data_IF_257292373055
#
_entry.id   IF_257292373055
#
_cell.length_a   1.000
_cell.length_b   1.000
_cell.length_c   1.000
_cell.angle_alpha   90.00
_cell.angle_beta   90.00
_cell.angle_gamma   90.00
#
_symmetry.space_group_name_H-M   'P 1'
#
loop_
_entity.id
_entity.type
_entity.pdbx_description
1 polymer ?
#
# COMPACT_ATOMS: atom_id res chain seq x y z
N UNK A 1 -0.32 -17.91 39.00
CA UNK A 1 -0.22 -18.98 37.61
C UNK A 1 -1.58 -17.95 36.97
N UNK A 2 -1.75 -16.93 36.87
CA UNK A 2 -2.42 -16.34 35.92
C UNK A 2 -2.27 -14.38 36.56
N UNK A 3 -1.07 -14.29 35.76
CA UNK A 3 -0.72 -12.35 35.44
C UNK A 3 0.64 -12.77 34.72
N UNK A 4 0.67 -12.44 33.75
CA UNK A 4 1.80 -12.21 33.04
C UNK A 4 1.94 -11.82 31.70
N UNK A 5 1.07 -12.21 30.89
CA UNK A 5 0.62 -11.92 29.50
C UNK A 5 0.08 -10.92 29.08
N UNK A 6 -0.91 -10.02 30.27
CA UNK A 6 -2.14 -8.92 29.61
C UNK A 6 -1.16 -7.48 29.69
N UNK A 7 0.38 -7.50 29.87
CA UNK A 7 1.09 -6.80 30.20
C UNK A 7 2.16 -5.84 29.51
N UNK A 8 2.19 -6.54 28.12
CA UNK A 8 2.71 -6.01 26.89
C UNK A 8 2.37 -5.14 26.06
N UNK A 9 1.07 -5.00 25.74
CA UNK A 9 0.73 -4.24 24.95
C UNK A 9 0.65 -2.94 25.08
N UNK A 10 0.98 -2.24 25.86
CA UNK A 10 0.30 -0.52 26.05
C UNK A 10 1.53 -0.09 26.17
N UNK A 11 2.70 -0.27 26.26
CA UNK A 11 4.13 0.27 26.83
C UNK A 11 5.29 1.18 25.41
N UNK A 12 4.47 0.47 24.25
CA UNK A 12 5.06 1.54 23.09
C UNK A 12 4.56 2.49 22.12
N UNK A 13 3.32 2.91 22.58
CA UNK A 13 2.12 4.02 21.55
C UNK A 13 3.18 5.45 22.11
N UNK A 14 3.58 6.34 21.30
CA UNK A 14 4.86 7.42 21.48
C UNK A 14 2.81 8.90 22.24
N UNK A 15 3.97 9.22 22.52
CA UNK A 15 3.18 10.53 23.78
C UNK A 15 2.22 10.85 22.67
N UNK A 16 2.54 11.26 21.34
CA UNK A 16 1.36 11.78 20.52
C UNK A 16 0.04 11.28 20.39
N UNK A 17 0.22 10.02 20.40
CA UNK A 17 -0.99 8.76 20.22
C UNK A 17 -1.82 8.71 21.60
N UNK A 18 -1.68 8.77 23.05
CA UNK A 18 -1.98 9.05 24.04
C UNK A 18 -2.83 10.24 23.93
N UNK A 19 -2.78 11.45 23.70
CA UNK A 19 -3.68 12.60 23.63
C UNK A 19 -4.38 12.50 23.09
N UNK A 20 -4.38 11.82 21.32
CA UNK A 20 -5.34 11.67 20.36
C UNK A 20 -6.48 10.60 21.01
N UNK A 21 -6.30 9.52 21.96
CA UNK A 21 -6.87 8.11 22.35
C UNK A 21 -7.98 9.11 23.62
N UNK A 22 -7.08 10.42 24.61
CA UNK A 22 -8.37 10.78 25.63
C UNK A 22 -9.11 11.72 25.50
N UNK A 23 -8.84 12.09 24.13
CA UNK A 23 -10.19 13.25 23.38
C UNK A 23 -11.38 12.17 22.99
N UNK A 24 -10.64 11.35 22.24
CA UNK A 24 -11.86 10.38 21.42
C UNK A 24 -12.45 9.51 22.75
N UNK A 25 -11.95 9.10 23.90
CA UNK A 25 -12.68 8.17 24.79
C UNK A 25 -14.18 8.94 25.29
N UNK A 26 -13.83 10.22 25.66
CA UNK A 26 -14.57 10.82 26.53
C UNK A 26 -16.39 11.24 25.96
N UNK A 27 -16.36 11.32 24.37
CA UNK A 27 -17.93 11.28 23.40
C UNK A 27 -18.50 10.27 23.22
N UNK A 28 -18.00 9.04 23.43
CA UNK A 28 -18.43 7.48 22.43
C UNK A 28 -19.01 6.75 23.71
N UNK A 29 -19.36 7.11 25.23
CA UNK A 29 -19.80 6.44 26.07
C UNK A 29 -21.52 6.23 25.94
N UNK A 30 -22.00 5.43 24.77
CA UNK A 30 -23.25 5.33 24.21
C UNK A 30 -23.59 4.21 23.73
N UNK A 31 -22.79 3.17 23.65
CA UNK A 31 -23.60 1.52 22.83
C UNK A 31 -22.63 0.81 23.36
N UNK A 32 -22.96 -0.66 23.77
CA UNK A 32 -22.28 -1.49 23.81
C UNK A 32 -21.95 -2.70 23.07
N UNK A 33 -22.83 -2.64 22.26
CA UNK A 33 -22.43 -3.89 20.77
C UNK A 33 -21.68 -3.48 19.65
N UNK A 34 -20.79 -2.14 19.73
CA UNK A 34 -20.06 -2.27 19.18
C UNK A 34 -18.55 -2.11 19.21
N UNK A 35 -18.17 -2.40 20.40
CA UNK A 35 -16.66 -2.72 20.63
C UNK A 35 -15.79 -4.22 19.80
N UNK A 36 -16.50 -5.33 20.03
CA UNK A 36 -16.09 -6.07 19.07
C UNK A 36 -15.25 -5.79 17.44
N UNK A 37 -16.73 -5.18 16.95
CA UNK A 37 -16.30 -5.31 15.44
C UNK A 37 -15.11 -4.04 15.43
N UNK A 38 -14.99 -3.23 16.33
CA UNK A 38 -13.93 -1.87 16.05
C UNK A 38 -12.56 -2.38 16.65
N UNK A 39 -12.46 -3.72 17.54
CA UNK A 39 -11.28 -4.48 17.81
C UNK A 39 -10.82 -5.09 16.77
N UNK A 40 -11.49 -5.57 15.74
CA UNK A 40 -11.04 -6.43 14.50
C UNK A 40 -10.65 -5.59 13.47
N UNK A 41 -11.40 -4.03 13.74
CA UNK A 41 -10.75 -3.29 12.73
C UNK A 41 -9.82 -2.73 13.46
N UNK A 42 -9.00 -2.32 14.63
CA UNK A 42 -8.44 -1.46 14.90
C UNK A 42 -6.73 -3.06 14.67
N UNK A 43 -7.46 -4.41 14.96
CA UNK A 43 -6.28 -5.25 14.51
C UNK A 43 -6.09 -5.23 12.57
N UNK A 44 -6.77 -5.01 11.58
CA UNK A 44 -6.71 -4.73 10.64
C UNK A 44 -6.37 -3.64 10.24
N UNK A 45 -6.55 -2.27 10.82
CA UNK A 45 -6.57 -1.38 10.25
C UNK A 45 -4.26 -0.66 10.80
N UNK A 46 -4.71 -1.32 12.24
CA UNK A 46 -2.96 -1.02 13.04
C UNK A 46 -1.67 -1.50 12.25
N UNK A 47 -1.67 -1.78 10.93
CA UNK A 47 -0.74 -2.54 10.31
C UNK A 47 -0.78 -1.63 9.00
N UNK A 48 -1.71 -0.30 8.95
CA UNK A 48 -1.45 0.69 7.56
C UNK A 48 -0.23 1.75 8.05
N UNK A 49 0.68 2.30 7.27
CA UNK A 49 1.36 3.34 7.29
C UNK A 49 -0.21 4.31 7.37
N UNK A 50 0.79 5.26 8.23
CA UNK A 50 0.53 6.73 8.59
C UNK A 50 -0.71 7.29 7.37
N UNK A 51 -0.18 7.10 6.12
CA UNK A 51 -0.85 7.78 4.98
C UNK A 51 -1.97 7.36 4.57
N UNK A 52 -2.47 5.88 5.14
CA UNK A 52 -3.64 5.52 4.83
C UNK A 52 -4.64 4.94 5.60
N UNK A 53 -3.91 5.13 6.72
CA UNK A 53 -4.67 4.92 7.96
C UNK A 53 -5.36 6.53 7.52
N UNK A 54 -4.60 7.30 6.96
CA UNK A 54 -5.67 8.64 6.69
C UNK A 54 -7.31 8.59 5.94
N UNK A 55 -6.91 7.35 4.80
CA UNK A 55 -7.70 7.56 4.04
C UNK A 55 -9.09 6.65 4.47
N UNK A 56 -8.80 5.38 5.53
CA UNK A 56 -9.47 4.48 6.22
C UNK A 56 -10.15 5.04 7.16
N UNK A 57 -9.49 6.11 8.19
CA UNK A 57 -9.87 6.49 8.81
C UNK A 57 -10.70 7.75 8.15
N UNK A 58 -10.85 8.39 7.48
CA UNK A 58 -11.57 9.24 6.82
C UNK A 58 -13.07 8.83 6.04
N UNK A 59 -12.58 7.53 5.70
CA UNK A 59 -13.57 6.84 5.30
C UNK A 59 -14.45 6.32 6.80
N UNK A 60 -13.73 6.14 7.55
CA UNK A 60 -14.55 5.43 8.96
C UNK A 60 -14.60 6.97 9.65
N UNK A 61 -14.05 8.06 10.07
CA UNK A 61 -14.56 9.28 10.56
C UNK A 61 -15.25 10.49 9.63
N UNK A 62 -15.42 9.72 8.71
CA UNK A 62 -16.63 10.36 8.01
C UNK A 62 -18.16 9.07 8.55
N UNK A 63 -19.01 9.50 9.48
CA UNK A 63 -20.34 8.80 9.79
C UNK A 63 -20.93 8.05 8.07
N UNK A 64 -21.27 7.12 8.32
CA UNK A 64 -22.22 6.23 7.12
C UNK A 64 -21.53 5.64 6.04
N UNK A 65 -19.91 5.06 6.01
CA UNK A 65 -20.31 4.35 5.69
C UNK A 65 -20.69 2.56 5.97
N UNK A 66 -21.51 2.00 5.56
CA UNK A 66 -21.53 0.32 5.96
C UNK A 66 -20.49 0.33 6.00
N UNK A 67 -19.68 -0.38 7.26
CA UNK A 67 -18.72 -0.78 7.30
C UNK A 67 -18.52 -2.19 6.93
N UNK A 68 -19.72 -3.09 6.17
CA UNK A 68 -19.58 -4.24 5.62
C UNK A 68 -19.62 -3.78 3.95
N UNK A 69 -19.57 -2.59 3.25
CA UNK A 69 -19.51 -2.40 2.30
C UNK A 69 -18.10 -1.92 1.84
N UNK A 70 -17.52 -1.15 2.93
CA UNK A 70 -15.82 -1.05 3.07
C UNK A 70 -15.17 -1.95 3.19
N UNK A 71 -15.55 -3.23 3.59
CA UNK A 71 -15.13 -4.68 4.46
C UNK A 71 -15.19 -5.92 2.82
N UNK A 72 -16.55 -5.64 2.31
CA UNK A 72 -16.87 -6.15 0.83
C UNK A 72 -15.80 -5.56 -0.50
N UNK A 73 -15.29 -4.02 -0.60
CA UNK A 73 -14.84 -3.37 -1.43
C UNK A 73 -13.23 -3.64 -1.03
N UNK A 74 -12.96 -4.46 0.37
CA UNK A 74 -11.39 -4.88 1.14
C UNK A 74 -11.22 -6.52 0.78
N UNK A 75 -11.97 -7.12 0.83
CA UNK A 75 -12.09 -8.52 1.18
C UNK A 75 -12.41 -9.42 -0.73
N UNK A 76 -13.26 -8.22 -1.54
CA UNK A 76 -13.62 -9.60 -2.69
C UNK A 76 -13.30 -9.25 -3.93
N UNK A 77 -12.97 -10.00 -4.36
CA UNK A 77 -12.58 -10.00 -5.72
C UNK A 77 -14.28 -9.99 -6.39
N UNK A 78 -14.86 -10.02 -6.01
CA UNK A 78 -16.61 -10.09 -6.57
C UNK A 78 -16.78 -8.27 -6.95
N UNK A 79 -16.44 -7.66 -5.88
CA UNK A 79 -16.43 -6.06 -5.89
C UNK A 79 -16.10 -5.74 -7.37
N UNK A 80 -15.49 -6.12 -8.15
CA UNK A 80 -15.17 -5.89 -9.34
C UNK A 80 -15.86 -6.36 -10.74
N UNK A 81 -16.87 -6.63 -10.26
CA UNK A 81 -18.14 -7.80 -11.11
C UNK A 81 -19.10 -5.91 -11.33
N UNK A 82 -19.11 -5.67 -12.48
CA UNK A 82 -20.59 -4.53 -12.78
C UNK A 82 -21.67 -4.86 -11.86
N UNK A 83 -21.99 -6.36 -12.43
CA UNK A 83 -23.10 -6.59 -11.60
C UNK A 83 -23.37 -6.34 -9.87
N UNK A 84 -22.88 -6.04 -9.43
CA UNK A 84 -22.96 -4.87 -7.69
C UNK A 84 -23.82 -4.22 -7.60
N UNK A 85 -23.92 -3.32 -9.31
CA UNK A 85 -24.85 -2.39 -9.15
C UNK A 85 -26.23 -2.57 -9.02
N UNK A 86 -26.31 -4.13 -9.59
CA UNK A 86 -28.29 -4.79 -9.71
C UNK A 86 -29.05 -4.94 -8.52
N UNK A 87 -28.18 -4.60 -7.86
CA UNK A 87 -29.12 -4.78 -6.13
C UNK A 87 -28.95 -3.56 -5.80
N UNK A 88 -28.40 -2.18 -5.65
CA UNK A 88 -28.21 -1.58 -5.27
C UNK A 88 -29.21 -0.19 -6.05
N UNK A 89 -30.70 -0.35 -5.23
CA UNK A 89 -31.48 0.58 -5.61
C UNK A 89 -31.50 2.19 -5.17
N UNK A 90 -31.24 2.93 -6.64
CA UNK A 90 -30.70 4.78 -5.70
C UNK A 90 -29.45 4.40 -4.75
N UNK A 91 -27.91 4.26 -5.21
CA UNK A 91 -26.78 4.32 -4.94
C UNK A 91 -26.96 6.08 -4.40
N UNK A 92 -26.30 6.25 -2.73
CA UNK A 92 -25.96 7.33 -2.94
C UNK A 92 -24.57 8.07 -3.10
N UNK A 93 -23.96 9.07 -2.67
CA UNK A 93 -22.56 9.85 -2.81
C UNK A 93 -21.57 8.76 -2.16
N UNK A 94 -21.87 8.05 -0.88
CA UNK A 94 -21.01 7.53 0.03
C UNK A 94 -20.49 5.56 -1.13
N UNK A 95 -22.12 4.86 -1.28
CA UNK A 95 -22.31 4.12 -2.21
C UNK A 95 -21.44 4.35 -3.34
N UNK A 96 -21.59 5.05 -4.10
CA UNK A 96 -20.31 5.26 -5.64
C UNK A 96 -19.34 6.26 -5.30
N UNK A 97 -18.77 6.74 -4.15
CA UNK A 97 -17.26 6.75 -3.41
C UNK A 97 -16.47 5.48 -3.55
N UNK A 98 -17.93 4.85 -2.48
CA UNK A 98 -16.48 3.28 -2.18
C UNK A 98 -16.72 1.91 -3.47
N UNK A 99 -16.93 1.96 -4.05
CA UNK A 99 -17.61 1.45 -5.47
C UNK A 99 -16.13 1.82 -6.73
N UNK A 100 -16.04 3.12 -6.97
CA UNK A 100 -14.98 4.10 -7.37
C UNK A 100 -14.01 3.65 -6.55
N UNK A 101 -13.56 3.95 -5.05
CA UNK A 101 -11.99 3.82 -4.71
C UNK A 101 -12.08 2.05 -4.42
N UNK A 102 -12.52 1.15 -4.61
CA UNK A 102 -13.09 -0.12 -4.97
C UNK A 102 -12.21 -0.55 -6.30
N UNK A 103 -12.76 -0.04 -7.25
CA UNK A 103 -11.98 -0.33 -8.23
C UNK A 103 -10.93 0.34 -8.54
N UNK A 104 -10.17 1.95 -7.82
CA UNK A 104 -8.97 2.51 -7.94
C UNK A 104 -8.24 1.17 -7.03
N UNK A 105 -8.55 0.51 -6.07
CA UNK A 105 -7.29 0.04 -5.60
C UNK A 105 -7.21 -1.64 -6.05
N UNK A 106 -8.33 -1.99 -6.82
CA UNK A 106 -7.79 -3.03 -6.97
C UNK A 106 -7.42 -3.45 -8.79
N UNK A 107 -7.02 -1.94 -9.30
CA UNK A 107 -6.50 -1.93 -10.33
C UNK A 107 -7.25 -1.47 -12.16
N UNK A 108 -8.81 -1.92 -11.92
CA UNK A 108 -9.34 -1.55 -13.43
C UNK A 108 -9.78 0.27 -13.15
N UNK A 109 -8.76 0.59 -13.17
CA UNK A 109 -8.47 2.52 -13.43
C UNK A 109 -9.76 2.45 -13.83
N UNK A 110 -10.20 2.59 -15.41
CA UNK A 110 -11.19 3.13 -16.44
C UNK A 110 -12.24 2.67 -15.98
N UNK A 111 -12.82 1.85 -15.16
CA UNK A 111 -14.06 1.06 -14.62
C UNK A 111 -14.14 2.04 -13.23
N UNK A 112 -13.12 2.76 -12.48
CA UNK A 112 -13.62 3.53 -11.51
C UNK A 112 -14.25 4.87 -12.04
N UNK A 113 -13.25 5.12 -13.67
CA UNK A 113 -13.60 6.50 -13.99
C UNK A 113 -15.09 6.27 -14.75
N UNK A 114 -15.35 5.25 -15.61
CA UNK A 114 -16.82 4.67 -15.78
C UNK A 114 -17.99 4.93 -14.79
N UNK A 115 -17.81 4.42 -13.54
CA UNK A 115 -18.17 4.87 -12.17
C UNK A 115 -18.32 6.25 -11.84
N UNK A 116 -17.26 7.15 -11.74
CA UNK A 116 -17.76 8.59 -11.60
C UNK A 116 -18.61 8.87 -12.73
N UNK A 117 -18.61 8.73 -13.94
CA UNK A 117 -19.21 9.19 -14.88
C UNK A 117 -20.43 8.54 -15.32
N UNK A 118 -20.85 8.00 -14.58
CA UNK A 118 -22.68 7.14 -14.60
C UNK A 118 -23.34 7.89 -12.98
N UNK A 119 -22.20 7.92 -11.75
CA UNK A 119 -22.57 9.18 -10.52
C UNK A 119 -23.24 10.09 -10.98
N UNK A 120 -22.15 10.80 -11.80
CA UNK A 120 -22.89 12.27 -12.91
C UNK A 120 -24.47 12.08 -13.64
N UNK A 121 -24.10 11.01 -14.54
CA UNK A 121 -25.32 11.04 -14.96
C UNK A 121 -26.80 10.52 -13.79
N UNK A 122 -26.42 9.85 -13.20
CA UNK A 122 -27.33 9.81 -12.04
C UNK A 122 -27.92 10.52 -11.03
N UNK A 123 -27.58 12.07 -11.33
CA UNK A 123 -27.32 12.90 -10.73
C UNK A 123 -26.99 13.38 -9.11
N UNK A 124 -26.11 12.49 -9.21
CA UNK A 124 -25.18 12.10 -7.55
C UNK A 124 -24.12 12.75 -7.79
N UNK A 125 -24.22 14.05 -6.38
CA UNK A 125 -22.96 14.82 -6.53
C UNK A 125 -22.15 14.70 -5.94
N UNK A 126 -20.44 14.58 -6.19
CA UNK A 126 -19.28 14.15 -5.80
C UNK A 126 -18.64 14.99 -5.05
N UNK A 127 -18.00 14.36 -3.67
CA UNK A 127 -17.77 15.34 -2.70
C UNK A 127 -16.02 15.00 -2.91
N UNK A 128 -15.38 15.27 -1.91
CA UNK A 128 -13.94 15.87 -1.99
C UNK A 128 -13.59 13.94 -1.69
N UNK A 129 -14.03 13.61 -1.16
CA UNK A 129 -13.85 11.81 -0.93
C UNK A 129 -13.48 11.11 -2.76
N UNK A 130 -14.46 11.27 -3.30
CA UNK A 130 -14.97 10.78 -4.41
C UNK A 130 -13.70 11.35 -5.66
N UNK A 131 -13.23 12.69 -5.31
CA UNK A 131 -11.77 13.22 -6.20
C UNK A 131 -10.91 12.56 -5.97
N UNK A 132 -10.54 12.28 -4.50
CA UNK A 132 -9.52 11.02 -4.03
C UNK A 132 -9.45 9.81 -4.38
N UNK A 133 -10.69 9.17 -4.71
CA UNK A 133 -11.00 8.04 -5.28
C UNK A 133 -10.54 7.94 -6.87
N UNK A 134 -10.89 9.10 -7.82
CA UNK A 134 -10.83 8.83 -8.81
C UNK A 134 -9.36 9.14 -9.07
N UNK A 135 -8.44 10.28 -8.70
CA UNK A 135 -7.06 10.43 -8.37
C UNK A 135 -6.20 9.65 -7.88
N UNK A 136 -6.87 8.37 -7.36
CA UNK A 136 -5.97 7.22 -6.76
C UNK A 136 -5.83 6.40 -8.29
N UNK A 137 -7.28 6.76 -8.85
CA UNK A 137 -7.65 4.96 -10.08
C UNK A 137 -6.51 6.08 -11.09
N UNK A 138 -6.53 7.43 -11.37
CA UNK A 138 -5.46 7.77 -12.69
C UNK A 138 -4.22 7.35 -11.82
N UNK A 139 -3.64 7.94 -10.50
CA UNK A 139 -2.46 7.28 -10.07
C UNK A 139 -2.00 5.59 -10.10
N UNK A 140 -2.77 4.68 -9.91
CA UNK A 140 -2.64 3.88 -10.44
C UNK A 140 -2.54 3.07 -12.20
N UNK A 141 -3.05 3.94 -12.61
CA UNK A 141 -2.77 3.41 -14.32
C UNK A 141 -2.60 4.65 -15.12
N UNK A 142 -1.42 5.27 -14.35
CA UNK A 142 -0.28 6.63 -15.05
C UNK A 142 -1.31 7.43 -15.90
N UNK A 143 -2.71 7.31 -15.84
CA UNK A 143 -3.50 8.63 -16.85
C UNK A 143 -3.46 10.01 -16.42
N UNK A 144 -1.98 10.80 -16.19
CA UNK A 144 -1.74 11.95 -16.06
C UNK A 144 -2.60 12.95 -16.81
N UNK A 145 -3.23 12.88 -17.84
CA UNK A 145 -4.09 13.93 -18.42
C UNK A 145 -5.26 14.18 -17.80
N UNK A 146 -5.89 12.56 -17.43
CA UNK A 146 -7.26 12.80 -16.58
C UNK A 146 -7.14 12.97 -15.36
N UNK A 147 -6.13 12.34 -14.67
CA UNK A 147 -6.08 13.57 -13.31
C UNK A 147 -5.36 14.68 -13.20
N UNK A 148 -4.58 15.62 -13.97
CA UNK A 148 -5.05 17.58 -14.06
C UNK A 148 -6.12 17.30 -13.98
N UNK A 149 -7.13 16.87 -15.31
CA UNK A 149 -8.37 17.09 -16.03
C UNK A 149 -9.57 17.07 -14.45
N UNK A 150 -8.83 16.35 -13.90
CA UNK A 150 -9.79 16.25 -12.71
C UNK A 150 -9.38 16.71 -11.24
N UNK A 151 -7.94 16.90 -10.74
CA UNK A 151 -8.05 17.76 -10.09
C UNK A 151 -8.66 19.28 -10.00
N UNK A 152 -8.55 19.88 -11.37
CA UNK A 152 -9.27 20.87 -12.20
C UNK A 152 -10.48 21.13 -11.89
N UNK A 153 -11.07 20.33 -12.57
CA UNK A 153 -12.56 20.17 -12.10
C UNK A 153 -13.38 20.27 -10.87
N UNK A 154 -12.32 19.27 -10.07
CA UNK A 154 -13.02 19.76 -8.86
C UNK A 154 -13.04 20.68 -8.34
N UNK A 155 -12.04 21.62 -8.55
CA UNK A 155 -12.52 23.28 -8.05
C UNK A 155 -13.24 24.14 -9.07
N UNK A 156 -13.18 23.48 -10.23
CA UNK A 156 -13.32 24.82 -11.20
C UNK A 156 -14.96 24.66 -11.26
N UNK A 157 -15.88 23.40 -11.75
CA UNK A 157 -17.20 22.67 -11.69
C UNK A 157 -18.29 22.49 -10.62
N UNK A 158 -16.96 21.90 -9.34
CA UNK A 158 -17.98 21.41 -7.79
C UNK A 158 -17.29 22.64 -6.95
N UNK A 159 -16.10 23.57 -6.98
CA UNK A 159 -16.36 24.01 -5.90
C UNK A 159 -15.37 23.90 -4.62
N UNK A 160 -15.09 22.56 -4.47
CA UNK A 160 -14.31 21.91 -3.68
C UNK A 160 -12.95 22.33 -3.71
N UNK A 161 -12.77 22.68 -2.76
CA UNK A 161 -10.92 23.02 -2.37
C UNK A 161 -10.17 22.38 -2.37
N UNK A 162 -8.88 21.81 -3.03
CA UNK A 162 -8.32 20.98 -2.50
C UNK A 162 -7.32 20.62 -1.40
N UNK A 163 -7.68 19.59 -1.11
CA UNK A 163 -6.59 19.02 0.40
C UNK A 163 -5.83 18.77 -0.44
N UNK A 164 -4.53 18.13 1.08
CA UNK A 164 -3.24 17.51 0.93
C UNK A 164 -3.45 16.68 0.32
N UNK A 165 -4.46 15.61 0.69
CA UNK A 165 -4.70 13.88 -0.36
C UNK A 165 -5.08 14.34 -1.51
N UNK A 166 -5.51 15.60 -1.70
CA UNK A 166 -5.67 15.57 -3.35
C UNK A 166 -4.92 15.87 -3.55
N UNK A 167 -3.66 17.45 -3.37
CA UNK A 167 -2.05 17.38 -3.95
C UNK A 167 -1.01 16.34 -4.03
N UNK A 168 -1.77 15.18 -2.64
CA UNK A 168 -0.21 14.09 -2.68
C UNK A 168 -1.25 13.34 -4.03
N UNK A 169 -2.42 12.86 -4.13
CA UNK A 169 -2.15 12.19 -4.81
C UNK A 169 -2.08 12.77 -6.46
N UNK A 170 -2.00 14.50 -7.00
CA UNK A 170 -1.53 14.79 -8.02
C UNK A 170 -0.36 14.40 -8.16
N UNK A 171 0.30 14.77 -7.21
CA UNK A 171 1.94 14.09 -6.77
C UNK A 171 2.43 12.75 -7.14
N UNK A 172 1.64 12.15 -6.87
CA UNK A 172 1.88 10.44 -6.93
C UNK A 172 1.72 10.58 -8.38
N UNK A 173 0.57 10.94 -9.43
CA UNK A 173 0.43 10.89 -10.48
C UNK A 173 1.53 11.35 -11.39
N UNK A 174 2.21 12.11 -11.12
CA UNK A 174 3.34 13.13 -11.82
C UNK A 174 4.53 12.49 -11.80
N UNK A 175 5.00 12.36 -9.96
CA UNK A 175 5.61 11.23 -9.91
C UNK A 175 5.92 9.82 -10.24
N UNK A 176 4.90 9.34 -10.46
CA UNK A 176 4.94 7.59 -11.52
C UNK A 176 4.85 7.61 -12.76
N UNK A 177 4.72 9.30 -13.30
CA UNK A 177 4.96 9.06 -14.62
C UNK A 177 6.41 9.87 -15.32
N UNK A 178 6.97 9.87 -14.14
CA UNK A 178 8.65 10.79 -13.86
C UNK A 178 8.95 12.33 -14.88
N UNK A 179 7.36 12.89 -14.32
CA UNK A 179 7.38 14.41 -14.36
C UNK A 179 7.84 15.02 -13.18
N UNK A 180 9.45 14.45 -12.29
CA UNK A 180 9.64 15.04 -11.13
C UNK A 180 9.42 16.24 -11.00
N UNK A 181 10.07 17.00 -12.13
CA UNK A 181 10.64 18.64 -11.76
C UNK A 181 9.20 19.43 -11.61
N UNK A 182 8.25 18.67 -12.67
CA UNK A 182 6.92 19.29 -12.44
C UNK A 182 6.11 18.52 -10.95
N UNK A 183 5.90 17.34 -10.75
CA UNK A 183 5.93 17.11 -9.48
C UNK A 183 6.48 18.12 -8.83
N UNK A 184 7.43 18.62 -8.64
CA UNK A 184 8.44 19.42 -7.56
C UNK A 184 7.41 20.50 -7.46
N UNK A 185 7.18 21.21 -8.53
CA UNK A 185 7.03 22.61 -9.03
C UNK A 185 5.73 22.82 -8.53
N UNK A 186 4.95 22.00 -8.68
CA UNK A 186 3.50 21.20 -8.47
C UNK A 186 3.29 21.66 -6.57
N UNK A 187 3.99 20.60 -5.89
CA UNK A 187 3.62 20.56 -4.29
C UNK A 187 4.71 22.12 -3.69
N UNK A 188 5.82 22.81 -4.45
CA UNK A 188 6.15 23.96 -4.28
C UNK A 188 5.08 25.38 -3.88
N UNK A 189 3.96 25.06 -4.77
CA UNK A 189 3.15 26.39 -5.31
C UNK A 189 1.98 25.86 -4.20
N UNK A 190 1.68 24.80 -3.97
CA UNK A 190 0.26 24.46 -2.99
C UNK A 190 -0.02 25.96 -2.70
N UNK A 191 -1.02 25.98 -2.62
CA UNK A 191 -2.06 27.26 -1.63
C UNK A 191 -1.60 26.71 0.17
N UNK A 192 -1.47 25.33 0.46
CA UNK A 192 -1.64 24.64 1.87
C UNK A 192 -0.17 24.47 2.02
N UNK A 193 0.42 24.95 3.08
CA UNK A 193 2.09 24.37 3.45
C UNK A 193 1.83 22.85 3.15
N UNK A 194 3.01 22.34 2.02
CA UNK A 194 3.36 21.02 1.89
C UNK A 194 3.78 20.26 3.76
N UNK A 195 3.36 19.23 3.51
CA UNK A 195 3.44 18.02 4.83
C UNK A 195 4.95 17.23 4.30
N UNK A 196 5.62 16.66 5.44
CA UNK A 196 6.72 15.81 5.11
C UNK A 196 6.01 14.39 4.24
N UNK A 197 4.45 14.52 4.29
CA UNK A 197 4.14 12.93 3.73
C UNK A 197 4.01 13.23 1.83
N UNK A 198 3.44 14.46 1.80
CA UNK A 198 3.50 14.97 0.23
C UNK A 198 4.54 14.95 -0.39
N UNK A 199 5.18 15.75 0.41
CA UNK A 199 6.88 15.30 -0.33
C UNK A 199 7.64 13.85 -0.24
N UNK A 200 7.29 13.15 0.43
CA UNK A 200 7.58 11.87 0.67
C UNK A 200 7.03 10.75 -0.61
N UNK A 201 5.88 11.44 -1.30
CA UNK A 201 5.63 10.82 -2.87
C UNK A 201 6.48 11.07 -3.85
N UNK A 202 6.98 12.45 -4.00
CA UNK A 202 8.15 12.86 -4.81
C UNK A 202 9.49 12.17 -4.46
N UNK A 203 9.73 12.17 -3.03
CA UNK A 203 10.86 11.02 -2.68
C UNK A 203 11.02 9.79 -3.53
N UNK A 204 10.16 9.25 -3.26
CA UNK A 204 9.74 7.93 -3.86
C UNK A 204 9.88 7.58 -5.28
N UNK A 205 9.10 8.83 -5.89
CA UNK A 205 9.32 9.02 -7.64
C UNK A 205 10.53 8.99 -7.70
N UNK A 206 11.37 9.77 -6.74
CA UNK A 206 13.21 9.99 -7.20
C UNK A 206 13.86 8.78 -6.99
N UNK A 207 13.69 8.47 -6.32
CA UNK A 207 14.28 6.90 -6.16
C UNK A 207 13.71 5.71 -7.38
N UNK A 208 12.56 5.49 -7.86
CA UNK A 208 12.24 5.25 -8.98
C UNK A 208 13.16 4.96 -10.46
N UNK A 209 12.99 6.59 -10.45
CA UNK A 209 13.44 7.10 -11.36
C UNK A 209 15.32 7.58 -11.28
N UNK A 210 16.05 7.19 -10.28
CA UNK A 210 17.31 7.02 -9.66
C UNK A 210 17.66 8.72 -9.99
N UNK A 211 16.61 9.88 -9.68
CA UNK A 211 17.32 11.30 -9.47
C UNK A 211 17.61 11.69 -7.91
N UNK A 212 19.24 10.83 -7.91
CA UNK A 212 19.40 11.23 -6.63
C UNK A 212 19.47 12.65 -6.38
N UNK A 213 20.26 13.93 -7.26
CA UNK A 213 19.95 15.16 -6.88
C UNK A 213 18.89 15.79 -6.46
N UNK A 214 17.37 15.61 -6.96
CA UNK A 214 15.84 16.09 -6.60
C UNK A 214 15.70 15.48 -5.09
N UNK A 215 16.14 13.78 -5.48
CA UNK A 215 16.03 13.35 -4.06
C UNK A 215 16.63 14.48 -2.88
N UNK A 216 17.92 14.31 -2.81
CA UNK A 216 18.90 15.42 -1.99
C UNK A 216 17.79 16.29 -1.61
N UNK A 217 17.29 17.40 -2.90
CA UNK A 217 16.62 18.48 -2.26
C UNK A 217 15.07 18.54 -1.62
N UNK A 218 14.81 17.28 -1.98
CA UNK A 218 13.50 16.88 -1.50
C UNK A 218 13.13 16.24 0.04
N UNK A 219 14.25 15.44 -0.15
CA UNK A 219 14.70 14.86 1.68
C UNK A 219 15.22 16.30 2.75
N UNK A 220 15.93 17.24 2.30
CA UNK A 220 16.08 17.77 2.66
C UNK A 220 14.51 18.86 3.07
N UNK A 221 13.44 19.34 2.44
CA UNK A 221 12.56 19.57 2.82
C UNK A 221 11.50 18.77 4.03
N UNK A 222 12.08 17.23 3.28
CA UNK A 222 10.99 16.39 4.58
C UNK A 222 12.01 16.45 5.90
N UNK A 223 13.01 16.17 6.32
CA UNK A 223 13.98 16.82 7.48
C UNK A 223 13.96 18.10 8.13
N UNK A 224 13.35 19.14 7.49
CA UNK A 224 12.96 20.34 7.94
C UNK A 224 11.67 20.04 8.72
N UNK A 225 10.67 19.38 7.65
CA UNK A 225 9.64 19.07 8.61
C UNK A 225 9.60 18.60 9.80
N UNK A 226 10.30 17.08 9.18
CA UNK A 226 9.74 15.91 10.40
C UNK A 226 11.34 15.37 9.96
N UNK A 227 12.37 15.54 10.99
CA UNK A 227 14.31 15.38 11.44
C UNK A 227 14.36 13.91 11.48
N UNK A 228 12.94 13.42 12.12
CA UNK A 228 13.06 11.85 12.82
C UNK A 228 12.12 10.82 11.71
N UNK A 229 11.62 11.49 10.28
CA UNK A 229 10.57 10.13 9.40
C UNK A 229 12.05 9.30 9.03
N UNK A 230 11.35 8.45 9.38
CA UNK A 230 12.09 6.98 8.94
C UNK A 230 12.39 6.75 7.76
N UNK A 231 10.70 6.44 7.32
CA UNK A 231 10.53 6.33 5.82
C UNK A 231 11.22 6.85 4.46
N UNK A 232 11.56 8.49 4.97
CA UNK A 232 12.76 9.04 3.92
C UNK A 232 13.92 8.97 4.14
N UNK A 233 14.29 8.56 5.53
CA UNK A 233 15.67 8.14 5.65
C UNK A 233 16.23 6.87 4.86
N UNK A 234 15.30 5.85 4.85
CA UNK A 234 15.41 4.41 4.01
C UNK A 234 15.16 4.64 2.58
N UNK A 235 14.37 5.70 2.21
CA UNK A 235 14.60 6.15 1.08
C UNK A 235 15.08 7.23 0.26
N UNK A 236 16.00 7.90 0.90
CA UNK A 236 17.60 8.14 0.59
C UNK A 236 18.53 7.38 0.54
N UNK A 237 18.91 6.70 1.90
CA UNK A 237 19.58 5.97 1.70
C UNK A 237 19.63 4.39 0.77
N UNK A 238 18.33 4.01 0.21
CA UNK A 238 18.17 3.44 -1.00
C UNK A 238 18.21 3.89 -2.38
N UNK A 239 17.92 5.45 -2.40
CA UNK A 239 18.02 5.98 -3.62
C UNK A 239 19.75 6.18 -3.81
N UNK A 240 20.96 6.42 -2.84
CA UNK A 240 22.16 6.63 -3.09
C UNK A 240 22.59 5.08 -2.92
N UNK A 241 22.41 3.85 -2.15
CA UNK A 241 22.71 2.63 -3.03
C UNK A 241 22.02 2.58 -4.16
N UNK A 242 21.04 2.75 -4.62
CA UNK A 242 21.09 2.26 -6.44
C UNK A 242 21.89 3.16 -7.11
N UNK A 243 22.52 4.42 -6.49
CA UNK A 243 23.28 5.31 -7.22
C UNK A 243 24.83 5.12 -7.49
N UNK A 244 25.27 3.99 -6.83
CA UNK A 244 26.72 3.67 -6.44
C UNK A 244 26.90 4.57 -5.58
N UNK A 245 26.78 5.21 -4.77
CA UNK A 245 27.23 5.99 -3.50
C UNK A 245 27.17 5.82 -2.35
N UNK A 246 27.83 4.67 -1.96
CA UNK A 246 27.49 3.51 -0.72
C UNK A 246 28.03 3.88 0.72
N UNK A 247 28.95 4.94 0.41
CA UNK A 247 29.64 5.82 1.59
C UNK A 247 28.75 6.78 2.51
N UNK A 248 27.50 7.45 1.53
CA UNK A 248 26.92 8.68 2.04
C UNK A 248 25.40 7.56 2.50
N UNK A 249 25.17 6.57 1.82
CA UNK A 249 24.04 5.38 2.19
C UNK A 249 24.23 4.74 3.52
N UNK A 250 26.04 4.50 3.79
CA UNK A 250 26.08 4.03 5.08
C UNK A 250 26.54 5.02 5.95
N UNK A 251 26.82 6.37 6.12
CA UNK A 251 26.39 7.28 6.95
C UNK A 251 25.12 7.73 7.13
N UNK A 252 24.31 7.68 6.37
CA UNK A 252 22.76 8.03 6.62
C UNK A 252 22.09 7.05 7.63
N UNK A 253 22.72 5.63 7.25
CA UNK A 253 22.46 4.32 8.09
C UNK A 253 22.70 4.25 9.39
N UNK A 254 24.07 5.41 9.53
CA UNK A 254 24.81 4.96 10.60
C UNK A 254 24.12 5.87 11.70
N UNK A 255 24.00 7.27 10.90
CA UNK A 255 23.17 8.41 11.58
C UNK A 255 21.55 8.08 11.56
N UNK A 256 21.28 7.15 11.07
CA UNK A 256 19.43 6.63 12.00
C UNK A 256 20.26 5.78 13.05
N UNK A 257 20.95 4.85 13.43
CA UNK A 257 21.21 3.81 14.40
C UNK A 257 21.93 4.92 15.42
N UNK A 258 22.33 6.07 15.49
CA UNK A 258 22.93 7.14 16.68
C UNK A 258 21.33 7.63 17.24
N UNK A 259 20.59 7.87 16.38
CA UNK A 259 19.61 8.48 16.48
C UNK A 259 18.58 7.13 17.44
N UNK A 260 18.93 6.50 17.12
CA UNK A 260 17.62 5.44 17.99
C UNK A 260 16.92 4.88 17.46
N UNK A 261 16.54 5.02 16.50
CA UNK A 261 15.88 4.63 14.65
C UNK A 261 15.54 3.27 14.84
N UNK A 262 14.05 2.73 14.67
CA UNK A 262 14.17 1.47 14.43
C UNK A 262 13.40 1.19 13.30
N UNK A 263 13.49 0.60 12.22
CA UNK A 263 12.93 -0.02 11.50
C UNK A 263 11.82 -1.33 11.35
N UNK A 264 10.89 -0.46 11.03
CA UNK A 264 9.81 -1.78 11.33
C UNK A 264 10.20 -2.97 10.43
N UNK A 265 10.15 -4.31 10.70
CA UNK A 265 10.66 -5.61 9.61
C UNK A 265 9.39 -5.32 8.53
N UNK A 266 10.10 -6.19 7.51
CA UNK A 266 8.83 -6.52 6.34
C UNK A 266 8.47 -7.49 6.77
N UNK A 267 6.99 -7.69 6.70
CA UNK A 267 6.19 -8.96 7.11
C UNK A 267 4.95 -9.21 5.97
N UNK A 268 4.41 -10.38 5.99
CA UNK A 268 3.63 -10.74 5.24
C UNK A 268 2.65 -11.81 5.85
N UNK A 269 1.53 -12.02 5.60
CA UNK A 269 0.78 -12.70 6.50
C UNK A 269 -0.59 -13.25 5.55
N UNK A 270 -0.94 -14.06 6.20
CA UNK A 270 -2.28 -14.95 5.61
C UNK A 270 -2.91 -15.25 6.18
N UNK A 271 -4.60 -15.51 6.45
CA UNK A 271 -5.05 -16.00 7.28
C UNK A 271 -5.71 -17.02 6.28
N UNK A 272 -5.78 -18.40 7.41
CA UNK A 272 -6.07 -19.70 6.92
C UNK A 272 -7.22 -20.58 8.30
N UNK A 273 -8.23 -21.04 7.76
CA UNK A 273 -9.29 -21.32 8.98
C UNK A 273 -8.94 -20.57 10.58
N UNK A 274 -9.06 -19.50 10.15
CA UNK A 274 -9.57 -17.69 11.03
C UNK A 274 -8.04 -18.25 12.15
N UNK A 275 -6.97 -18.29 11.54
CA UNK A 275 -5.87 -18.43 12.08
C UNK A 275 -4.79 -17.17 10.98
N UNK A 276 -4.03 -16.75 11.64
CA UNK A 276 -3.26 -15.83 11.03
C UNK A 276 -1.93 -16.61 11.24
N UNK A 277 -1.40 -16.20 9.97
CA UNK A 277 0.24 -16.82 9.65
C UNK A 277 0.99 -16.18 9.28
N UNK A 278 2.03 -15.47 10.12
CA UNK A 278 3.10 -14.20 9.72
C UNK A 278 4.52 -14.96 9.36
N UNK A 279 4.98 -14.07 8.09
CA UNK A 279 6.31 -14.48 8.00
C UNK A 279 6.87 -13.04 8.00
N UNK A 280 7.69 -13.26 8.42
CA UNK A 280 9.25 -12.24 8.21
C UNK A 280 10.10 -12.88 7.69
N UNK A 281 11.23 -11.37 6.83
CA UNK A 281 12.15 -11.78 5.82
C UNK A 281 13.06 -12.29 6.92
N UNK A 282 13.65 -13.11 6.49
CA UNK A 282 15.11 -14.14 7.47
C UNK A 282 14.48 -14.47 8.51
N UNK A 283 13.00 -14.64 9.06
CA UNK A 283 12.82 -15.48 10.57
C UNK A 283 12.33 -16.67 9.49
N UNK A 284 12.84 -18.13 10.27
CA UNK A 284 13.20 -19.61 10.52
C UNK A 284 12.03 -20.40 11.31
N UNK A 285 11.32 -19.26 12.50
CA UNK A 285 10.98 -19.74 13.69
C UNK A 285 9.57 -20.33 13.41
N UNK A 286 8.66 -20.02 11.93
CA UNK A 286 7.80 -20.90 12.04
C UNK A 286 7.84 -22.49 11.52
N UNK A 287 6.57 -23.19 11.90
CA UNK A 287 6.49 -24.67 12.08
C UNK A 287 6.59 -25.33 11.04
N UNK A 288 6.21 -24.43 9.45
CA UNK A 288 5.93 -25.06 8.46
C UNK A 288 7.09 -24.69 7.56
N UNK A 289 8.29 -23.79 8.02
CA UNK A 289 9.43 -22.99 7.04
C UNK A 289 10.35 -24.31 5.93
N UNK A 290 10.61 -25.48 6.57
CA UNK A 290 11.52 -26.09 5.79
C UNK A 290 10.68 -26.86 4.70
N UNK A 291 9.30 -27.07 4.85
CA UNK A 291 8.29 -27.73 4.13
C UNK A 291 8.15 -26.67 2.97
N UNK A 292 7.73 -25.09 3.18
CA UNK A 292 7.71 -23.93 2.34
C UNK A 292 8.55 -23.66 1.76
N UNK A 293 10.00 -23.67 2.26
CA UNK A 293 11.11 -23.36 1.32
C UNK A 293 11.65 -24.44 0.51
N UNK A 294 11.11 -25.51 0.57
CA UNK A 294 10.75 -26.97 -0.73
C UNK A 294 10.35 -26.95 -1.99
N UNK A 295 8.93 -26.23 -1.30
CA UNK A 295 8.20 -25.87 -2.37
C UNK A 295 8.44 -24.79 -2.83
N UNK A 296 9.01 -23.13 -2.32
CA UNK A 296 9.69 -22.57 -2.90
C UNK A 296 10.56 -22.78 -4.11
N UNK A 297 12.01 -23.90 -3.59
CA UNK A 297 13.16 -24.02 -4.59
C UNK A 297 12.54 -25.22 -5.97
N UNK A 298 11.22 -25.82 -5.95
CA UNK A 298 10.72 -26.23 -6.79
C UNK A 298 9.64 -25.58 -7.96
N UNK A 299 9.31 -24.30 -7.37
CA UNK A 299 8.71 -23.38 -8.02
C UNK A 299 9.76 -22.66 -8.76
N UNK A 300 11.05 -22.61 -8.21
CA UNK A 300 12.07 -21.76 -8.54
C UNK A 300 12.84 -22.27 -9.56
N UNK A 301 12.90 -23.44 -9.65
CA UNK A 301 13.26 -24.92 -11.11
C UNK A 301 12.51 -24.49 -12.20
N UNK A 302 10.92 -24.21 -11.61
CA UNK A 302 9.63 -24.26 -12.81
C UNK A 302 10.09 -22.78 -13.34
N UNK A 303 10.01 -22.13 -12.52
CA UNK A 303 10.06 -20.43 -13.01
C UNK A 303 11.22 -20.22 -14.00
N UNK A 304 12.34 -20.77 -13.35
CA UNK A 304 13.38 -20.57 -14.64
C UNK A 304 13.85 -21.61 -15.80
N UNK A 305 12.79 -22.60 -15.76
CA UNK A 305 12.50 -23.15 -17.32
C UNK A 305 11.62 -22.15 -17.96
N UNK A 306 11.11 -21.43 -17.50
CA UNK A 306 10.02 -20.46 -18.49
C UNK A 306 10.62 -19.23 -18.63
N UNK A 307 11.80 -19.28 -18.14
CA UNK A 307 12.65 -17.68 -18.70
C UNK A 307 12.98 -16.77 -17.32
N UNK A 308 12.89 -16.92 -15.71
CA UNK A 308 12.52 -16.23 -15.24
C UNK A 308 13.52 -15.96 -14.82
N UNK A 309 14.10 -14.52 -14.66
CA UNK A 309 15.51 -14.03 -13.81
C UNK A 309 15.37 -13.36 -12.69
N UNK A 310 15.71 -13.62 -11.88
CA UNK A 310 15.78 -12.55 -10.62
C UNK A 310 15.83 -10.81 -10.64
N UNK A 311 14.80 -10.26 -9.90
CA UNK A 311 15.48 -8.61 -10.26
C UNK A 311 16.06 -8.68 -8.97
N UNK A 312 17.42 -7.75 -8.66
CA UNK A 312 18.18 -7.59 -8.00
C UNK A 312 18.57 -6.29 -7.33
N UNK A 313 17.66 -5.12 -8.27
CA UNK A 313 17.55 -3.73 -8.22
C UNK A 313 17.01 -3.32 -6.60
N UNK A 314 16.20 -4.27 -6.28
CA UNK A 314 15.66 -3.92 -4.75
C UNK A 314 16.76 -4.64 -3.46
N UNK A 315 18.23 -4.80 -3.90
CA UNK A 315 18.40 -5.98 -3.16
C UNK A 315 19.59 -4.42 -2.58
N UNK A 316 19.79 -3.36 -1.32
CA UNK A 316 20.26 -2.42 -1.40
C UNK A 316 21.87 -2.75 -0.51
N UNK A 317 22.30 -3.89 -0.63
CA UNK A 317 23.31 -4.31 0.33
C UNK A 317 24.48 -4.78 -0.96
N UNK A 318 25.66 -4.29 -0.84
CA UNK A 318 26.50 -4.73 -1.19
C UNK A 318 27.03 -6.03 -0.94
N UNK A 319 26.13 -6.86 -2.07
CA UNK A 319 26.66 -7.93 -2.35
C UNK A 319 26.86 -8.48 -3.81
N UNK A 320 27.86 -9.99 -3.50
CA UNK A 320 27.80 -10.51 -4.99
C UNK A 320 26.54 -10.91 -5.99
N UNK A 321 26.16 -10.95 -6.79
CA UNK A 321 24.97 -11.00 -7.83
C UNK A 321 24.47 -12.84 -7.17
N UNK A 322 24.98 -13.55 -7.24
CA UNK A 322 24.95 -14.53 -6.52
C UNK A 322 24.18 -14.64 -5.26
N UNK A 323 24.75 -14.03 -4.57
CA UNK A 323 24.15 -13.61 -3.04
C UNK A 323 22.44 -13.09 -2.91
N UNK A 324 22.46 -12.16 -3.64
CA UNK A 324 21.68 -11.20 -4.10
C UNK A 324 20.14 -11.96 -4.28
N UNK A 325 20.33 -13.18 -4.83
CA UNK A 325 19.72 -14.02 -5.45
C UNK A 325 18.95 -14.88 -4.04
N UNK A 326 20.00 -15.51 -3.43
CA UNK A 326 19.56 -15.87 -2.29
C UNK A 326 18.47 -15.20 -1.49
N UNK A 327 19.00 -13.87 -0.89
CA UNK A 327 18.41 -12.78 0.04
C UNK A 327 16.81 -12.63 -0.26
N UNK A 328 16.53 -12.73 -1.93
CA UNK A 328 15.30 -12.33 -2.59
C UNK A 328 14.13 -14.05 -2.37
N UNK A 329 15.13 -15.04 -2.13
CA UNK A 329 14.15 -16.22 -1.76
C UNK A 329 13.78 -16.40 -0.18
N UNK A 330 14.52 -15.52 0.69
CA UNK A 330 13.50 -15.30 2.23
C UNK A 330 12.58 -13.93 2.11
N UNK A 331 12.25 -13.58 0.75
CA UNK A 331 10.93 -12.52 1.27
C UNK A 331 9.39 -13.07 1.44
N UNK A 332 9.02 -12.27 3.03
CA UNK A 332 7.94 -12.70 3.19
C UNK A 332 6.61 -13.32 2.48
N UNK A 333 6.39 -12.52 1.56
CA UNK A 333 5.55 -12.58 0.13
C UNK A 333 5.42 -14.12 -0.24
N UNK A 334 6.67 -14.28 -0.70
CA UNK A 334 7.01 -15.78 -1.23
C UNK A 334 6.71 -16.82 -0.33
N UNK A 335 6.77 -16.69 1.24
CA UNK A 335 6.88 -17.44 1.86
C UNK A 335 5.25 -17.48 2.40
N UNK A 336 4.95 -16.71 2.42
CA UNK A 336 3.15 -16.06 2.62
C UNK A 336 2.54 -17.26 1.60
N UNK A 337 2.54 -16.26 0.47
CA UNK A 337 2.04 -17.21 -0.82
C UNK A 337 2.39 -18.95 -1.00
N UNK A 338 3.83 -19.26 -0.82
CA UNK A 338 3.86 -20.84 -1.33
C UNK A 338 2.97 -21.76 -0.03
N UNK A 339 3.01 -20.61 1.45
CA UNK A 339 2.81 -21.42 2.35
C UNK A 339 0.87 -21.37 2.24
N UNK A 340 0.49 -20.59 1.62
CA UNK A 340 -0.87 -20.67 1.07
C UNK A 340 -1.07 -21.30 0.21
N UNK A 341 -0.52 -21.69 -0.94
CA UNK A 341 -0.84 -22.92 -2.29
C UNK A 341 -0.73 -24.17 -1.39
N UNK A 342 0.15 -24.23 -0.45
CA UNK A 342 0.40 -25.93 0.52
C UNK A 342 -0.85 -26.45 1.14
N UNK A 343 -1.82 -25.33 1.59
CA UNK A 343 -2.45 -25.47 2.91
C UNK A 343 -3.55 -25.30 2.34
N UNK A 344 -4.00 -25.32 0.92
CA UNK A 344 -5.47 -24.95 0.37
C UNK A 344 -5.97 -25.59 -0.57
N UNK A 345 -6.96 -25.96 -1.17
CA UNK A 345 -6.91 -26.88 -1.79
C UNK A 345 -7.04 -26.43 -3.51
N UNK A 346 -6.36 -26.97 -4.60
CA UNK A 346 -6.13 -26.69 -5.68
C UNK A 346 -7.59 -26.10 -6.39
N UNK A 347 -7.10 -24.56 -7.01
CA UNK A 347 -7.87 -23.77 -7.66
C UNK A 347 -8.96 -22.47 -6.50
N UNK A 348 -8.41 -23.05 -4.91
CA UNK A 348 -8.67 -21.56 -4.20
C UNK A 348 -7.70 -20.59 -4.24
N UNK A 349 -8.78 -19.26 -4.30
CA UNK A 349 -7.90 -18.27 -4.75
C UNK A 349 -6.86 -18.14 -3.15
N UNK A 350 -5.81 -17.71 -3.48
CA UNK A 350 -4.26 -17.10 -1.87
C UNK A 350 -4.14 -16.14 -1.45
N UNK A 351 -4.96 -15.45 -0.75
CA UNK A 351 -4.86 -14.23 -0.36
C UNK A 351 -3.65 -13.96 0.25
N UNK A 352 -2.71 -12.93 0.16
CA UNK A 352 -1.81 -12.38 0.95
C UNK A 352 -1.71 -11.02 1.30
N UNK A 353 -1.63 -10.61 2.53
CA UNK A 353 -1.35 -8.97 2.93
C UNK A 353 0.35 -8.94 3.70
N UNK A 354 0.84 -7.98 2.91
CA UNK A 354 2.06 -7.04 2.46
C UNK A 354 1.97 -5.90 3.69
N UNK A 355 3.11 -5.59 4.57
CA UNK A 355 3.23 -4.08 5.03
C UNK A 355 3.69 -3.18 4.52
N UNK A 356 4.30 -3.26 3.98
CA UNK A 356 4.92 -2.28 2.50
C UNK A 356 4.98 -2.57 0.98
N UNK A 357 5.24 -1.97 0.27
CA UNK A 357 5.10 -2.14 -1.32
C UNK A 357 5.71 -3.63 -1.78
N UNK A 358 5.16 -4.43 -2.13
CA UNK A 358 5.91 -5.44 -3.17
C UNK A 358 6.77 -4.91 -4.12
N UNK A 359 8.19 -5.88 -3.46
CA UNK A 359 9.10 -5.63 -4.34
C UNK A 359 9.14 -6.14 -5.71
N UNK A 360 10.01 -5.61 -7.00
CA UNK A 360 10.16 -5.93 -8.49
C UNK A 360 9.77 -7.82 -9.13
N UNK A 361 10.78 -8.15 -7.81
CA UNK A 361 10.99 -9.43 -7.66
C UNK A 361 10.05 -10.26 -7.50
N UNK A 362 9.60 -9.97 -6.39
CA UNK A 362 8.04 -10.68 -5.51
C UNK A 362 6.80 -10.42 -6.49
N UNK A 363 6.71 -9.20 -6.91
CA UNK A 363 5.51 -9.54 -8.57
C UNK A 363 5.66 -10.50 -9.58
N UNK A 364 7.11 -10.10 -9.89
CA UNK A 364 7.07 -11.04 -11.07
C UNK A 364 7.31 -12.53 -10.80
N UNK A 365 7.38 -12.90 -9.59
CA UNK A 365 7.77 -14.25 -9.14
C UNK A 365 6.04 -14.99 -8.90
N UNK A 366 5.29 -13.64 -8.15
CA UNK A 366 3.73 -14.10 -7.83
C UNK A 366 2.90 -14.13 -9.46
N UNK A 367 3.29 -13.44 -10.34
CA UNK A 367 2.87 -14.11 -11.66
C UNK A 367 3.58 -15.51 -12.18
N UNK A 368 4.72 -15.57 -12.16
CA UNK A 368 4.83 -17.43 -12.72
C UNK A 368 4.27 -17.84 -11.78
N UNK A 369 4.34 -18.02 -10.49
CA UNK A 369 3.48 -18.95 -9.53
C UNK A 369 2.24 -18.93 -9.88
N UNK A 370 1.39 -17.87 -10.18
CA UNK A 370 -0.13 -17.83 -10.50
C UNK A 370 -0.26 -18.64 -11.90
N UNK A 371 0.40 -18.41 -12.77
CA UNK A 371 0.76 -19.19 -14.06
C UNK A 371 1.16 -20.68 -13.48
N UNK A 372 2.35 -21.28 -12.93
CA UNK A 372 2.21 -22.38 -12.41
C UNK A 372 1.39 -23.72 -11.66
N UNK A 373 0.84 -22.65 -10.62
CA UNK A 373 0.28 -23.13 -9.77
C UNK A 373 -1.22 -23.18 -10.14
N UNK A 374 -1.54 -22.88 -11.17
CA UNK A 374 -2.96 -22.34 -11.82
C UNK A 374 -3.98 -21.95 -10.99
N UNK A 375 -3.70 -21.17 -10.65
CA UNK A 375 -4.25 -20.42 -9.21
C UNK A 375 -4.34 -18.76 -9.43
N UNK A 376 -5.38 -18.04 -8.93
CA UNK A 376 -5.34 -16.75 -8.42
C UNK A 376 -4.81 -16.20 -7.03
N UNK A 377 -3.72 -15.77 -7.08
CA UNK A 377 -3.09 -14.88 -6.41
C UNK A 377 -3.70 -13.26 -5.92
N UNK A 378 -4.09 -13.14 -5.12
CA UNK A 378 -4.38 -12.24 -4.69
C UNK A 378 -3.55 -11.11 -3.15
N UNK A 379 -2.81 -10.10 -3.79
CA UNK A 379 -2.14 -9.64 -2.89
C UNK A 379 -2.35 -7.95 -2.66
N UNK A 380 -2.46 -8.02 -0.94
CA UNK A 380 -2.40 -6.77 -0.97
C UNK A 380 -1.08 -5.93 0.10
N UNK A 381 -0.64 -5.42 -1.14
CA UNK A 381 0.57 -4.37 -0.58
C UNK A 381 0.01 -3.12 0.19
N UNK A 382 1.36 -2.24 0.33
CA UNK A 382 0.63 -0.94 1.30
C UNK A 382 -0.20 -0.30 0.75
N UNK A 383 -0.19 0.10 -0.62
CA UNK A 383 -0.96 0.99 -1.39
C UNK A 383 -2.39 0.29 -2.34
N UNK A 384 -2.18 -1.08 -2.68
CA UNK A 384 -3.11 -1.68 -2.99
C UNK A 384 -3.00 -2.85 -3.50
N UNK A 385 -4.50 -3.81 -4.14
CA UNK A 385 -4.54 -4.86 -4.55
C UNK A 385 -4.05 -5.29 -5.73
N UNK A 386 -3.30 -6.33 -6.31
CA UNK A 386 -2.64 -7.01 -7.29
C UNK A 386 -3.08 -8.42 -7.08
N UNK A 387 -3.86 -8.46 -8.33
CA UNK A 387 -4.72 -9.84 -8.67
C UNK A 387 -3.87 -10.82 -9.87
N UNK A 388 -3.06 -11.76 -9.31
CA UNK A 388 -2.58 -12.27 -10.34
C UNK A 388 -3.18 -13.48 -10.50
N UNK A 389 -3.18 -13.40 -11.78
CA UNK A 389 -4.04 -14.53 -12.90
C UNK A 389 -3.13 -14.73 -14.40
N UNK A 390 -2.83 -16.11 -14.52
CA UNK A 390 -2.15 -16.91 -15.69
C UNK A 390 -0.83 -16.20 -16.33
N UNK A 391 -0.09 -15.53 -15.44
CA UNK A 391 1.17 -14.90 -15.49
C UNK A 391 0.67 -13.32 -15.64
N UNK A 392 -0.31 -12.93 -15.61
CA UNK A 392 -0.62 -11.68 -15.47
C UNK A 392 -1.45 -10.63 -14.75
N UNK A 393 -0.70 -9.23 -13.97
CA UNK A 393 -1.60 -9.12 -12.83
C UNK A 393 -2.15 -7.87 -13.35
N UNK A 394 -3.29 -7.59 -12.18
CA UNK A 394 -4.34 -6.31 -12.15
C UNK A 394 -4.04 -5.13 -12.62
N UNK A 395 -2.66 -4.75 -12.31
CA UNK A 395 -2.36 -3.40 -12.34
C UNK A 395 -1.71 -3.21 -13.73
N UNK A 396 -1.62 -4.53 -14.87
CA UNK A 396 -0.95 -4.09 -16.08
C UNK A 396 0.71 -4.14 -15.95
N UNK A 397 1.78 -4.14 -14.73
CA UNK A 397 2.64 -3.81 -14.61
C UNK A 397 3.42 -2.64 -14.42
N UNK A 398 1.88 -1.81 -14.25
CA UNK A 398 2.17 -0.34 -13.61
C UNK A 398 1.72 -0.52 -11.94
N UNK A 399 2.63 0.34 -11.19
CA UNK A 399 2.04 0.34 -10.00
C UNK A 399 3.29 0.47 -9.38
#
# INVERSE_FOLDING_TARGET
MRTALERITWSRCSTVSRAAMLSCGTQCLRGVHRMGLWRRLFEYFAGCCILELDLCLVLSRASYLPVEMLLRCFSASSCMRTSSLEGLTSPDTVSWTAMIMGHALHGPAREALLLFDRMELGNVKPNHITFIAVLTACSHAGLVDEGRKYFNRMSDHYGIVPSLEHYGALADILGRAGELEEAYNFISKMQIKPTASVWSTLLRACKVNKNTVLAEKVAKKIFELEPRSMGSHVILSNTYSCSGRWNEAAHLRLSMRKKGMKKEPACSWIELKNKRHVFVAHDKSHPWYERIIGALNVFSEQMARQGYVPNTEDVFQDLEEEQKSGVLCGHSEKLAMVFGILNTPPGTTVRVMKNLRICVDCHTVTKFISKIAEREIVMRDANRFHHFKDGNCSCGDFW
#
